data_IF_376923719084
#
_entry.id   IF_376923719084
#
_cell.length_a   1.000
_cell.length_b   1.000
_cell.length_c   1.000
_cell.angle_alpha   90.00
_cell.angle_beta   90.00
_cell.angle_gamma   90.00
#
_symmetry.space_group_name_H-M   'P 1'
#
loop_
_entity.id
_entity.type
_entity.pdbx_description
1 polymer ?
#
# COMPACT_ATOMS: atom_id res chain seq x y z
N UNK A 1 -18.73 40.35 -23.13
CA UNK A 1 -17.64 40.10 -21.76
C UNK A 1 -16.61 39.54 -22.10
N UNK A 2 -15.86 40.49 -22.73
CA UNK A 2 -14.45 39.88 -23.49
C UNK A 2 -13.40 39.23 -23.17
N UNK A 3 -13.54 37.80 -23.23
CA UNK A 3 -12.69 36.75 -22.30
C UNK A 3 -11.10 37.44 -22.87
N UNK A 4 -10.40 37.85 -22.27
CA UNK A 4 -9.01 38.74 -22.52
C UNK A 4 -7.99 37.56 -22.64
N UNK A 5 -6.96 37.51 -23.05
CA UNK A 5 -5.96 36.02 -23.07
C UNK A 5 -5.60 35.91 -21.67
N UNK A 6 -5.62 36.37 -20.80
CA UNK A 6 -4.78 36.41 -19.56
C UNK A 6 -5.91 35.99 -19.00
N UNK A 7 -7.38 35.86 -18.86
CA UNK A 7 -8.43 35.18 -18.62
C UNK A 7 -8.25 33.45 -19.28
N UNK A 8 -7.77 33.79 -21.03
CA UNK A 8 -7.98 32.40 -21.32
C UNK A 8 -6.95 31.91 -20.46
N UNK A 9 -5.42 32.06 -20.51
CA UNK A 9 -4.48 31.60 -19.91
C UNK A 9 -4.20 31.21 -18.81
N UNK A 10 -5.31 32.08 -17.52
CA UNK A 10 -5.49 30.99 -16.35
C UNK A 10 -6.47 29.81 -16.28
N UNK A 11 -7.43 29.93 -17.43
CA UNK A 11 -8.42 29.00 -17.35
C UNK A 11 -7.52 27.40 -18.06
N UNK A 12 -6.83 27.87 -18.96
CA UNK A 12 -5.85 26.43 -19.17
C UNK A 12 -5.09 26.13 -18.64
N UNK A 13 -4.54 26.98 -17.55
CA UNK A 13 -3.57 26.54 -16.63
C UNK A 13 -4.53 25.64 -15.50
N UNK A 14 -5.28 26.22 -15.06
CA UNK A 14 -6.46 25.19 -14.20
C UNK A 14 -6.58 24.54 -14.73
N UNK A 15 -6.68 23.62 -16.19
CA UNK A 15 -7.36 22.83 -16.38
C UNK A 15 -6.01 22.06 -16.71
N UNK A 16 -5.31 21.99 -16.96
CA UNK A 16 -3.89 21.11 -17.30
C UNK A 16 -2.97 20.80 -15.35
N UNK A 17 -3.70 21.57 -14.74
CA UNK A 17 -3.81 21.57 -13.07
C UNK A 17 -4.61 20.35 -12.66
N UNK A 18 -5.72 20.43 -12.98
CA UNK A 18 -6.57 19.16 -12.52
C UNK A 18 -6.34 18.00 -13.71
N UNK A 19 -6.27 18.02 -14.73
CA UNK A 19 -5.71 16.64 -15.25
C UNK A 19 -4.98 15.92 -14.88
N UNK A 20 -3.78 17.01 -14.53
CA UNK A 20 -2.36 16.44 -12.99
C UNK A 20 -2.83 15.76 -12.51
N UNK A 21 -3.62 16.30 -11.58
CA UNK A 21 -4.53 15.80 -10.14
C UNK A 21 -5.27 14.79 -10.62
N UNK A 22 -6.08 14.76 -11.58
CA UNK A 22 -6.83 13.10 -11.89
C UNK A 22 -5.96 12.26 -12.17
N UNK A 23 -4.40 12.62 -13.32
CA UNK A 23 -3.86 11.61 -13.80
C UNK A 23 -3.09 11.10 -12.07
N UNK A 24 -2.67 11.90 -11.71
CA UNK A 24 -2.04 11.39 -9.63
C UNK A 24 -3.13 10.53 -8.94
N UNK A 25 -4.28 10.94 -9.04
CA UNK A 25 -5.34 10.54 -8.48
C UNK A 25 -5.65 8.37 -9.25
N UNK A 26 -5.69 8.81 -9.97
CA UNK A 26 -5.59 7.76 -11.05
C UNK A 26 -4.47 6.73 -10.61
N UNK A 27 -3.09 6.88 -10.72
CA UNK A 27 -2.09 6.52 -10.39
C UNK A 27 -1.82 5.86 -8.80
N UNK A 28 -2.24 6.76 -7.76
CA UNK A 28 -2.58 6.44 -6.24
C UNK A 28 -3.87 5.13 -6.12
N UNK A 29 -4.48 5.46 -7.03
CA UNK A 29 -6.17 4.00 -6.99
C UNK A 29 -5.05 3.01 -7.53
N UNK A 30 -4.20 2.73 -8.57
CA UNK A 30 -3.69 1.71 -9.15
C UNK A 30 -2.52 1.16 -7.83
N UNK A 31 -2.11 2.08 -7.63
CA UNK A 31 -1.14 1.58 -6.79
C UNK A 31 -1.53 1.11 -5.52
N UNK A 32 -2.95 1.27 -5.06
CA UNK A 32 -3.53 1.03 -3.76
C UNK A 32 -4.41 -0.35 -4.03
N UNK A 33 -4.72 -0.60 -5.28
CA UNK A 33 -5.15 -1.94 -5.80
C UNK A 33 -3.82 -2.86 -5.64
N UNK A 34 -3.06 -2.76 -6.21
CA UNK A 34 -1.98 -3.31 -6.45
C UNK A 34 -0.76 -3.43 -5.08
N UNK A 35 -1.21 -2.73 -4.25
CA UNK A 35 -0.80 -3.23 -2.85
C UNK A 35 -1.66 -4.03 -1.85
N UNK A 36 -2.86 -3.55 -2.24
CA UNK A 36 -4.27 -4.54 -1.81
C UNK A 36 -4.14 -6.23 -1.84
N UNK A 37 -3.83 -6.15 -3.55
CA UNK A 37 -3.62 -7.63 -4.12
C UNK A 37 -2.30 -8.22 -3.50
N UNK A 38 -1.64 -7.26 -3.46
CA UNK A 38 0.12 -8.00 -2.82
C UNK A 38 0.37 -8.38 -1.33
N UNK A 39 -0.60 -7.23 -0.68
CA UNK A 39 -0.96 -7.85 0.84
C UNK A 39 -2.20 -9.41 1.02
N UNK A 40 -2.90 -9.08 0.20
CA UNK A 40 -3.97 -10.87 -0.10
C UNK A 40 -2.72 -11.93 -0.39
N UNK A 41 -2.14 -11.61 -1.64
CA UNK A 41 -1.00 -12.65 -1.51
C UNK A 41 -0.43 -13.29 -0.96
N UNK A 42 0.32 -12.32 -0.01
CA UNK A 42 1.96 -12.45 1.01
C UNK A 42 0.73 -13.03 1.92
N UNK A 43 -0.30 -12.38 2.35
CA UNK A 43 -1.44 -13.09 3.74
C UNK A 43 -1.34 -14.90 3.38
N UNK A 44 -1.82 -15.17 1.90
CA UNK A 44 -2.53 -16.25 1.42
C UNK A 44 -1.10 -17.37 1.68
N UNK A 45 0.24 -16.88 1.07
CA UNK A 45 1.63 -17.48 1.47
C UNK A 45 1.63 -17.54 2.10
N UNK A 46 1.88 -16.27 3.50
CA UNK A 46 2.10 -17.01 4.92
C UNK A 46 0.99 -17.53 5.52
N UNK A 47 0.36 -18.21 5.40
CA UNK A 47 -0.76 -18.78 5.80
C UNK A 47 -0.51 -20.56 5.40
N UNK A 48 -0.51 -20.78 3.90
CA UNK A 48 0.25 -21.77 3.36
C UNK A 48 1.28 -22.62 4.22
N UNK A 49 2.98 -21.73 3.83
CA UNK A 49 3.70 -21.65 4.81
C UNK A 49 3.72 -22.12 6.17
N UNK A 50 2.67 -21.37 6.83
CA UNK A 50 2.69 -21.67 8.48
C UNK A 50 1.98 -23.63 8.72
N UNK A 51 1.14 -23.77 7.55
CA UNK A 51 0.34 -24.65 7.50
C UNK A 51 1.51 -26.23 6.79
N UNK A 52 2.23 -26.02 5.85
CA UNK A 52 3.18 -26.57 5.80
C UNK A 52 4.39 -27.06 6.94
N UNK A 53 4.87 -25.69 7.32
CA UNK A 53 5.97 -25.78 8.58
C UNK A 53 5.36 -26.67 9.97
N UNK A 54 4.34 -26.14 10.24
CA UNK A 54 3.21 -27.40 11.33
C UNK A 54 3.65 -28.73 10.99
N UNK A 55 3.37 -29.07 9.64
CA UNK A 55 3.25 -30.36 9.53
C UNK A 55 4.86 -31.20 9.60
N UNK A 56 5.70 -30.57 9.35
CA UNK A 56 7.43 -30.67 9.54
C UNK A 56 7.55 -30.66 10.67
N UNK A 57 7.48 -29.35 11.66
CA UNK A 57 7.67 -28.82 13.21
C UNK A 57 6.36 -28.61 13.60
N UNK A 58 5.81 -29.30 14.57
CA UNK A 58 4.58 -28.70 15.29
C UNK A 58 5.10 -27.09 16.17
N UNK A 59 5.92 -27.81 16.89
CA UNK A 59 6.63 -26.87 17.89
C UNK A 59 7.81 -26.10 16.87
N UNK A 60 7.91 -25.83 15.99
CA UNK A 60 8.99 -24.51 15.52
C UNK A 60 8.25 -23.32 15.94
N UNK A 61 9.39 -22.06 15.98
CA UNK A 61 9.22 -21.18 16.86
C UNK A 61 8.08 -20.33 15.88
N UNK A 62 8.06 -20.16 14.72
CA UNK A 62 7.45 -19.45 13.87
C UNK A 62 6.00 -20.26 13.94
N UNK A 63 5.25 -21.00 14.44
CA UNK A 63 3.81 -21.08 14.85
C UNK A 63 3.32 -20.73 15.52
N UNK A 64 3.65 -20.46 16.42
CA UNK A 64 3.30 -19.45 17.75
C UNK A 64 3.15 -17.94 17.16
N UNK A 65 2.00 -17.38 17.40
CA UNK A 65 1.38 -16.35 16.80
C UNK A 65 2.64 -14.95 17.60
N UNK A 66 2.35 -15.13 18.76
CA UNK A 66 3.03 -14.14 19.66
C UNK A 66 4.72 -14.11 19.16
N UNK A 67 5.08 -15.01 18.93
CA UNK A 67 6.71 -15.39 17.92
C UNK A 67 6.73 -14.22 16.85
N UNK A 68 5.84 -14.45 16.00
CA UNK A 68 5.62 -13.92 14.96
C UNK A 68 5.74 -12.35 14.98
N UNK A 69 4.43 -12.01 15.76
CA UNK A 69 4.66 -10.92 16.51
C UNK A 69 5.22 -9.71 16.63
N UNK A 70 6.54 -10.86 17.73
CA UNK A 70 8.01 -9.84 18.05
C UNK A 70 8.39 -9.98 17.06
N UNK A 71 8.63 -10.60 15.98
CA UNK A 71 9.43 -10.16 14.81
C UNK A 71 9.06 -8.95 13.80
N UNK A 72 7.69 -8.74 13.78
CA UNK A 72 6.93 -8.07 12.82
C UNK A 72 7.17 -6.44 14.04
N UNK A 73 7.20 -6.39 14.95
CA UNK A 73 7.17 -5.22 16.26
C UNK A 73 8.66 -4.80 16.04
N UNK A 74 9.85 -5.78 15.95
CA UNK A 74 10.56 -5.37 15.81
C UNK A 74 11.13 -4.42 14.58
N UNK A 75 11.18 -5.54 13.25
CA UNK A 75 11.11 -4.96 12.06
C UNK A 75 10.48 -3.38 11.61
N UNK A 76 9.23 -3.04 12.81
CA UNK A 76 8.29 -1.93 12.75
C UNK A 76 9.41 -0.55 13.23
N UNK A 77 10.07 -1.36 14.60
CA UNK A 77 10.68 -0.75 15.45
C UNK A 77 11.63 -0.11 14.60
N UNK A 78 12.34 -0.66 13.46
CA UNK A 78 12.99 -0.23 12.51
C UNK A 78 12.69 0.77 11.20
N UNK A 79 11.60 0.48 11.00
CA UNK A 79 11.24 1.43 9.54
C UNK A 79 9.83 2.49 10.11
N UNK A 80 9.32 2.41 11.52
CA UNK A 80 8.81 3.08 11.93
C UNK A 80 6.70 2.80 11.81
N UNK A 81 6.49 2.67 12.85
CA UNK A 81 4.87 1.87 13.33
C UNK A 81 4.11 2.44 11.75
N UNK A 82 3.56 2.39 11.49
CA UNK A 82 1.86 2.68 10.70
C UNK A 82 1.35 2.96 11.39
N UNK A 83 1.16 4.37 11.41
CA UNK A 83 -0.16 5.10 12.27
C UNK A 83 -1.62 4.41 11.88
N UNK A 84 -2.38 4.11 12.87
CA UNK A 84 -4.05 4.38 12.61
C UNK A 84 -4.71 5.32 11.54
#
# INVERSE_FOLDING_TARGET
MTIDGYTLGLAERNAKTADSWQNYARQLEQQLVNAKAGLEAMTTLKNVALTELAKLDPNHYLTVQENRQKIIDTAYGTYGKPRP
#
